data_IF_426025324020
#
_entry.id   IF_426025324020
#
_cell.length_a   1.000
_cell.length_b   1.000
_cell.length_c   1.000
_cell.angle_alpha   90.00
_cell.angle_beta   90.00
_cell.angle_gamma   90.00
#
_symmetry.space_group_name_H-M   'P 1'
#
loop_
_entity.id
_entity.type
_entity.pdbx_description
1 polymer ?
#
# COMPACT_ATOMS: atom_id res chain seq x y z
N UNK A 1 -79.88 -37.65 21.78
CA UNK A 1 -79.11 -36.75 22.23
C UNK A 1 -77.51 -36.78 22.34
N UNK A 2 -76.90 -36.10 20.83
CA UNK A 2 -75.34 -36.49 20.81
C UNK A 2 -75.47 -34.96 21.00
N UNK A 3 -74.26 -34.98 21.59
CA UNK A 3 -73.25 -33.43 21.77
C UNK A 3 -71.91 -33.19 21.28
N UNK A 4 -72.35 -33.18 19.87
CA UNK A 4 -71.03 -32.68 18.88
C UNK A 4 -69.77 -31.81 19.33
N UNK A 5 -68.62 -32.13 19.61
CA UNK A 5 -67.61 -31.68 20.04
C UNK A 5 -66.73 -30.61 18.52
N UNK A 6 -66.30 -30.18 18.36
CA UNK A 6 -66.06 -28.91 17.28
C UNK A 6 -64.56 -28.86 17.93
N UNK A 7 -63.39 -29.29 17.14
CA UNK A 7 -62.42 -29.20 17.23
C UNK A 7 -61.69 -27.93 16.48
N UNK A 8 -61.72 -27.28 17.05
CA UNK A 8 -60.77 -26.13 16.70
C UNK A 8 -59.31 -25.85 16.39
N UNK A 9 -58.92 -26.25 14.84
CA UNK A 9 -57.52 -26.13 14.94
C UNK A 9 -56.71 -24.79 15.35
N UNK A 10 -55.59 -25.12 15.46
CA UNK A 10 -55.04 -24.04 15.87
C UNK A 10 -53.68 -23.44 14.74
N UNK A 11 -53.69 -22.79 13.73
CA UNK A 11 -52.66 -23.05 12.91
C UNK A 11 -52.02 -22.22 13.62
N UNK A 12 -50.22 -22.71 13.56
CA UNK A 12 -48.99 -21.83 14.44
C UNK A 12 -48.63 -21.35 13.10
N UNK A 13 -48.59 -20.32 12.82
CA UNK A 13 -47.92 -19.48 11.36
C UNK A 13 -46.16 -19.43 12.13
N UNK A 14 -45.54 -20.10 11.70
CA UNK A 14 -43.87 -20.13 11.89
C UNK A 14 -43.54 -19.21 11.42
N UNK A 15 -43.37 -17.81 12.15
CA UNK A 15 -42.28 -16.70 10.76
C UNK A 15 -40.56 -16.97 11.07
N UNK A 16 -40.52 -17.69 9.90
CA UNK A 16 -38.83 -17.67 9.52
C UNK A 16 -38.28 -16.07 9.30
N UNK A 17 -37.86 -15.74 10.65
CA UNK A 17 -37.05 -14.02 10.40
C UNK A 17 -35.75 -14.61 9.90
N UNK A 18 -35.47 -14.64 8.46
CA UNK A 18 -34.42 -14.89 7.48
C UNK A 18 -33.47 -13.71 8.13
N UNK A 19 -32.21 -13.74 9.20
CA UNK A 19 -31.47 -13.04 9.66
C UNK A 19 -30.53 -13.18 8.07
N UNK A 20 -30.35 -11.82 7.34
CA UNK A 20 -29.26 -11.66 6.37
C UNK A 20 -28.06 -11.32 6.55
N UNK A 21 -27.60 -12.32 6.65
CA UNK A 21 -25.63 -12.12 7.04
C UNK A 21 -25.39 -11.11 5.95
N UNK A 22 -25.32 -9.22 6.17
CA UNK A 22 -24.96 -8.67 5.16
C UNK A 22 -23.36 -8.43 5.66
N UNK A 23 -22.48 -9.65 4.79
CA UNK A 23 -21.08 -9.81 4.58
C UNK A 23 -20.48 -8.25 4.23
N UNK A 24 -19.86 -7.96 5.47
CA UNK A 24 -18.73 -6.84 5.34
C UNK A 24 -17.85 -6.88 3.81
N UNK A 25 -18.28 -6.00 2.80
CA UNK A 25 -17.88 -6.62 1.61
C UNK A 25 -16.30 -5.51 2.17
N UNK A 26 -15.37 -6.85 2.21
CA UNK A 26 -13.81 -6.45 2.26
C UNK A 26 -13.51 -5.39 0.83
N UNK A 27 -12.40 -4.67 1.90
CA UNK A 27 -11.96 -3.80 0.35
C UNK A 27 -10.75 -4.86 -0.04
N UNK A 28 -10.72 -4.96 -1.70
CA UNK A 28 -9.98 -5.80 -2.53
C UNK A 28 -8.44 -5.21 -2.37
N UNK A 29 -7.13 -5.76 -2.57
CA UNK A 29 -6.28 -5.24 -2.86
C UNK A 29 -6.10 -4.16 -3.90
N UNK A 30 -5.46 -3.34 -3.92
CA UNK A 30 -4.92 -2.76 -5.03
C UNK A 30 -3.60 -2.52 -5.20
N UNK A 31 -3.36 -2.82 -6.88
CA UNK A 31 -2.09 -2.52 -7.37
C UNK A 31 -2.18 -1.62 -8.33
N UNK A 32 -0.77 -1.09 -8.44
CA UNK A 32 -0.13 0.06 -9.09
C UNK A 32 1.46 0.61 -9.11
N UNK A 33 1.69 1.10 -9.79
CA UNK A 33 2.65 1.51 -10.16
C UNK A 33 3.30 3.07 -9.67
N UNK A 34 4.64 2.98 -9.24
CA UNK A 34 5.23 4.12 -9.32
C UNK A 34 6.46 4.48 -9.86
N UNK A 35 6.36 5.19 -11.16
CA UNK A 35 7.60 5.61 -11.41
C UNK A 35 8.60 6.38 -10.88
N UNK A 36 10.17 6.37 -10.64
CA UNK A 36 11.31 6.80 -10.16
C UNK A 36 12.40 7.78 -11.09
N UNK A 37 12.34 8.57 -10.71
CA UNK A 37 13.08 9.25 -11.81
C UNK A 37 14.13 10.63 -10.88
N UNK A 38 15.09 11.25 -11.32
CA UNK A 38 16.05 12.37 -10.79
C UNK A 38 15.06 13.49 -10.93
N UNK A 39 14.29 13.82 -12.01
CA UNK A 39 13.46 14.92 -11.82
C UNK A 39 12.69 14.95 -10.29
N UNK A 40 12.20 13.77 -9.79
CA UNK A 40 11.73 14.08 -8.53
C UNK A 40 11.81 14.14 -7.57
N UNK A 41 13.24 14.46 -7.33
CA UNK A 41 14.34 14.66 -6.02
C UNK A 41 13.97 16.29 -5.86
N UNK A 42 14.22 15.87 -4.38
CA UNK A 42 13.90 17.48 -3.94
C UNK A 42 15.13 17.97 -3.30
N UNK A 43 15.94 18.66 -3.44
CA UNK A 43 15.94 19.22 -5.12
C UNK A 43 16.29 18.21 -6.40
N UNK A 44 15.82 19.05 -7.58
CA UNK A 44 16.10 17.64 -8.49
C UNK A 44 17.24 17.49 -9.43
N UNK A 45 17.48 15.91 -9.55
CA UNK A 45 18.61 15.38 -9.57
C UNK A 45 18.81 15.15 -11.08
N UNK A 46 19.75 15.47 -11.97
CA UNK A 46 20.73 15.35 -12.99
C UNK A 46 21.06 14.06 -12.82
N UNK A 47 20.16 13.02 -13.69
CA UNK A 47 20.75 11.49 -13.72
C UNK A 47 20.22 10.63 -15.24
N UNK A 48 20.76 9.96 -15.65
CA UNK A 48 20.13 8.57 -16.52
C UNK A 48 19.00 7.92 -15.55
N UNK A 49 19.28 7.73 -14.48
CA UNK A 49 18.90 6.67 -13.33
C UNK A 49 17.31 6.69 -13.22
N UNK A 50 17.18 5.93 -13.87
CA UNK A 50 15.46 5.52 -13.49
C UNK A 50 15.02 4.07 -12.64
N UNK A 51 13.81 4.03 -12.52
CA UNK A 51 13.27 3.19 -11.53
C UNK A 51 11.68 2.57 -11.48
N UNK A 52 11.18 1.33 -11.38
CA UNK A 52 9.74 1.63 -11.29
C UNK A 52 9.74 0.60 -10.30
N UNK A 53 8.32 0.70 -9.32
CA UNK A 53 8.00 0.16 -8.35
C UNK A 53 6.62 -0.45 -8.24
N UNK A 54 6.64 -1.71 -8.61
CA UNK A 54 5.34 -2.60 -8.42
C UNK A 54 4.87 -3.21 -7.12
N UNK A 55 3.62 -1.83 -6.62
CA UNK A 55 3.22 -1.89 -5.71
C UNK A 55 2.08 -2.65 -5.34
N UNK A 56 1.77 -3.66 -3.91
CA UNK A 56 -0.03 -4.17 -4.64
C UNK A 56 0.31 -3.94 -2.68
N UNK A 57 -1.26 -3.00 -2.29
CA UNK A 57 -1.68 -2.85 -0.93
C UNK A 57 -2.95 -3.19 -0.72
N UNK A 58 -2.89 -3.82 0.30
CA UNK A 58 -4.44 -4.71 1.33
C UNK A 58 -4.80 -3.57 2.06
N UNK A 59 -5.72 -2.61 1.74
CA UNK A 59 -6.15 -1.41 2.68
C UNK A 59 -7.05 -2.48 4.28
N UNK A 60 -7.38 -3.88 3.89
CA UNK A 60 -7.76 -4.53 4.85
C UNK A 60 -6.68 -4.84 5.79
N UNK A 61 -5.43 -5.70 5.33
CA UNK A 61 -4.48 -6.33 6.44
C UNK A 61 -3.37 -5.07 6.59
N UNK A 62 -3.52 -3.82 6.16
CA UNK A 62 -2.34 -2.89 5.74
C UNK A 62 -1.41 -3.39 5.24
N UNK A 63 -1.75 -4.42 5.19
CA UNK A 63 -0.12 -4.86 3.93
C UNK A 63 0.16 -4.29 2.73
N UNK A 64 1.63 -3.82 2.36
CA UNK A 64 1.92 -2.94 1.47
C UNK A 64 3.14 -4.18 0.62
N UNK A 65 2.89 -4.37 -0.32
CA UNK A 65 4.14 -5.62 -0.79
C UNK A 65 4.96 -4.41 -2.09
N UNK A 66 6.22 -5.26 -2.39
CA UNK A 66 6.81 -4.27 -3.90
C UNK A 66 7.76 -5.00 -4.35
N UNK A 67 7.67 -4.39 -5.81
CA UNK A 67 9.11 -4.95 -6.17
C UNK A 67 9.51 -3.67 -7.40
N UNK A 68 10.90 -3.29 -6.72
CA UNK A 68 11.33 -2.03 -7.03
C UNK A 68 12.45 -2.80 -8.02
N UNK A 69 12.20 -2.20 -9.45
CA UNK A 69 13.46 -2.12 -10.01
C UNK A 69 14.10 -0.85 -10.65
N UNK A 70 15.25 -1.04 -10.83
CA UNK A 70 16.01 0.11 -11.02
C UNK A 70 17.46 0.05 -12.05
N UNK A 71 17.69 1.08 -12.76
CA UNK A 71 18.90 0.97 -13.52
C UNK A 71 19.52 2.44 -13.81
N UNK A 72 20.52 1.99 -14.82
CA UNK A 72 21.47 3.61 -15.07
C UNK A 72 21.58 4.62 -13.97
N UNK A 73 21.58 4.13 -12.59
CA UNK A 73 22.35 4.83 -11.59
C UNK A 73 23.66 5.50 -11.76
N UNK A 74 23.87 6.67 -10.87
CA UNK A 74 25.86 6.82 -10.78
C UNK A 74 26.57 6.20 -10.10
N UNK A 75 26.21 5.19 -9.98
CA UNK A 75 26.88 4.15 -9.14
C UNK A 75 25.80 2.84 -8.43
N UNK A 76 26.40 2.20 -7.66
CA UNK A 76 25.60 0.83 -6.96
C UNK A 76 24.93 1.93 -5.64
N UNK A 77 23.66 0.95 -5.68
CA UNK A 77 22.56 1.75 -5.05
C UNK A 77 23.09 1.23 -3.78
N UNK A 78 23.18 2.45 -2.56
CA UNK A 78 23.86 2.40 -1.44
C UNK A 78 22.48 1.85 -0.37
N UNK A 79 21.40 2.77 -0.44
CA UNK A 79 19.90 2.38 0.33
C UNK A 79 19.10 2.55 -0.48
N UNK A 80 17.60 1.97 0.02
CA UNK A 80 16.45 2.94 -0.81
C UNK A 80 15.70 2.48 0.41
N UNK A 81 14.38 3.53 0.73
CA UNK A 81 13.47 3.48 1.31
C UNK A 81 12.23 4.15 0.93
N UNK A 82 11.34 3.91 2.05
CA UNK A 82 9.94 4.75 1.84
C UNK A 82 10.11 5.61 2.88
N UNK A 83 9.36 6.82 2.81
CA UNK A 83 9.79 7.78 2.94
C UNK A 83 8.45 8.85 3.77
N UNK A 84 7.87 9.29 4.58
CA UNK A 84 6.62 10.14 5.06
C UNK A 84 6.82 10.38 6.34
N UNK A 85 5.10 11.46 6.47
CA UNK A 85 4.59 12.03 5.65
C UNK A 85 5.32 12.71 5.22
N UNK A 86 5.02 13.15 3.52
CA UNK A 86 5.38 14.33 2.89
C UNK A 86 4.80 14.12 1.70
N UNK A 87 4.27 15.68 1.33
CA UNK A 87 3.64 15.54 0.14
C UNK A 87 4.41 15.90 -1.20
N UNK A 88 3.63 15.41 -2.43
CA UNK A 88 4.57 15.46 -3.35
C UNK A 88 5.25 16.87 -3.27
N UNK A 89 6.98 16.85 -4.26
CA UNK A 89 7.54 17.96 -3.96
C UNK A 89 8.06 18.41 -2.17
N UNK A 90 7.78 17.90 -1.11
CA UNK A 90 8.29 17.52 0.32
C UNK A 90 9.20 16.57 0.59
N UNK A 91 10.19 16.66 1.28
CA UNK A 91 10.97 15.55 1.99
C UNK A 91 10.60 15.22 3.79
N UNK A 92 10.22 13.81 3.31
CA UNK A 92 10.16 13.56 4.77
C UNK A 92 11.07 12.82 5.56
N UNK A 93 10.60 11.63 6.72
CA UNK A 93 11.78 11.26 7.43
C UNK A 93 11.46 9.54 6.96
N UNK A 94 12.45 8.95 6.74
CA UNK A 94 12.46 7.60 6.50
C UNK A 94 11.44 6.84 7.24
N UNK A 95 10.78 6.11 6.72
CA UNK A 95 9.31 5.46 7.61
C UNK A 95 10.10 3.66 7.24
N UNK A 96 10.33 3.59 6.20
CA UNK A 96 10.38 1.63 6.18
C UNK A 96 11.93 1.71 4.95
N UNK A 97 12.33 0.83 5.75
CA UNK A 97 13.84 0.54 4.91
C UNK A 97 13.73 -0.58 3.98
N UNK A 98 13.67 -0.34 2.72
CA UNK A 98 13.24 -1.51 1.56
C UNK A 98 14.24 -2.17 1.39
N UNK A 99 15.47 -2.43 1.65
CA UNK A 99 16.27 -3.38 1.96
C UNK A 99 16.69 -3.39 3.20
N UNK A 100 17.77 -4.29 3.72
CA UNK A 100 18.36 -4.96 4.94
C UNK A 100 19.07 -3.86 5.18
N UNK A 101 18.88 -3.02 6.47
CA UNK A 101 19.69 -1.26 6.76
C UNK A 101 21.12 -2.05 6.68
N UNK A 102 22.51 -1.29 6.45
CA UNK A 102 23.72 -1.83 6.69
C UNK A 102 24.04 -2.79 5.18
N UNK A 103 22.59 -3.11 3.90
CA UNK A 103 23.14 -3.77 3.38
C UNK A 103 22.79 -3.45 1.36
N UNK A 104 22.95 -2.68 0.82
CA UNK A 104 23.63 -2.06 -0.54
C UNK A 104 22.26 -3.24 -1.06
N UNK A 105 21.34 -2.22 -1.54
CA UNK A 105 20.28 -3.19 -2.58
C UNK A 105 20.31 -3.46 -3.65
N UNK A 106 19.91 -4.71 -4.25
CA UNK A 106 20.62 -4.99 -5.57
C UNK A 106 18.94 -4.86 -6.21
N UNK A 107 18.89 -4.40 -7.68
CA UNK A 107 17.82 -4.55 -8.43
C UNK A 107 17.56 -5.92 -9.08
N UNK A 108 16.40 -6.61 -8.54
CA UNK A 108 14.97 -5.80 -8.03
C UNK A 108 15.32 -5.86 -6.29
N UNK A 109 14.51 -4.86 -5.55
CA UNK A 109 14.61 -5.04 -4.73
C UNK A 109 12.89 -5.65 -4.11
N UNK A 110 12.55 -6.52 -3.32
CA UNK A 110 11.31 -7.23 -3.00
C UNK A 110 11.39 -7.09 -1.81
N UNK A 111 10.00 -7.08 -1.26
CA UNK A 111 9.60 -6.96 0.11
C UNK A 111 8.52 -6.73 0.44
N UNK A 112 7.49 -6.35 2.15
CA UNK A 112 6.46 -6.50 2.44
C UNK A 112 6.72 -5.90 3.69
N UNK A 113 5.92 -4.77 4.07
CA UNK A 113 5.35 -4.87 5.39
C UNK A 113 3.67 -4.06 5.64
N UNK A 114 3.47 -4.48 7.31
CA UNK A 114 2.48 -4.31 7.60
C UNK A 114 2.71 -2.74 7.92
N UNK A 115 1.73 -1.90 7.87
CA UNK A 115 1.65 -0.43 8.64
C UNK A 115 0.95 -0.62 9.35
N UNK A 116 1.18 0.62 10.77
CA UNK A 116 0.08 0.78 11.27
C UNK A 116 -0.79 1.99 10.83
N UNK A 117 -2.01 1.92 11.32
CA UNK A 117 -3.10 2.55 10.97
C UNK A 117 -2.52 3.90 10.65
N UNK A 118 -2.03 5.00 10.76
CA UNK A 118 -1.45 6.18 11.15
C UNK A 118 -0.56 6.15 9.68
N UNK A 119 0.22 5.01 9.29
CA UNK A 119 0.78 4.50 8.46
C UNK A 119 0.09 4.91 7.07
N UNK A 120 -0.95 3.21 7.51
CA UNK A 120 -1.68 3.20 6.26
C UNK A 120 -2.75 4.59 5.87
N UNK A 121 -3.21 5.26 6.40
CA UNK A 121 -3.63 6.37 6.02
C UNK A 121 -2.72 7.28 5.25
N UNK A 122 -1.49 7.67 5.76
CA UNK A 122 -0.41 8.79 4.80
C UNK A 122 -0.44 7.81 3.68
N UNK A 123 -0.21 6.58 3.74
CA UNK A 123 0.16 5.67 2.32
C UNK A 123 -1.64 6.03 1.67
N UNK A 124 -2.19 5.82 2.38
CA UNK A 124 -3.23 6.11 1.10
C UNK A 124 -3.66 7.36 0.68
N UNK A 125 -3.37 8.40 1.29
CA UNK A 125 -3.63 9.84 0.51
C UNK A 125 -2.25 10.24 -0.21
N UNK A 126 -1.71 9.30 -0.17
CA UNK A 126 -0.15 9.78 -1.30
C UNK A 126 0.39 10.57 -1.01
N UNK A 127 0.96 10.41 1.03
CA UNK A 127 2.03 11.28 1.84
C UNK A 127 3.16 10.84 2.00
N UNK A 128 3.16 9.55 0.80
CA UNK A 128 4.82 8.76 0.93
C UNK A 128 5.66 8.85 -0.52
N UNK A 129 6.35 8.71 -0.59
CA UNK A 129 7.45 8.59 -1.50
C UNK A 129 8.49 7.38 -1.43
N UNK A 130 8.87 6.74 -2.06
CA UNK A 130 10.32 6.05 -2.67
C UNK A 130 11.48 6.91 -3.23
N UNK A 131 12.51 6.53 -2.61
CA UNK A 131 14.03 6.78 -3.63
C UNK A 131 15.27 5.60 -3.05
N UNK A 132 16.30 5.65 -4.09
CA UNK A 132 16.91 5.28 -4.37
C UNK A 132 17.80 6.10 -3.81
N UNK A 133 19.34 5.50 -3.14
CA UNK A 133 20.51 6.58 -2.94
C UNK A 133 21.66 6.14 -3.55
N UNK A 134 22.44 6.62 -4.02
CA UNK A 134 23.89 6.60 -4.11
C UNK A 134 24.79 7.12 -3.48
N UNK A 135 26.40 6.71 -3.60
CA UNK A 135 27.19 7.27 -3.27
C UNK A 135 27.49 8.70 -4.04
N UNK A 136 27.07 9.20 -4.96
CA UNK A 136 27.42 10.25 -5.34
C UNK A 136 25.70 11.19 -5.57
N UNK A 137 24.81 10.58 -4.85
CA UNK A 137 23.85 11.21 -4.43
C UNK A 137 23.31 10.92 -3.34
N UNK A 138 23.78 10.88 -1.41
CA UNK A 138 23.32 10.64 -0.63
C UNK A 138 22.44 10.79 -0.03
N UNK A 139 21.41 12.12 -0.22
CA UNK A 139 20.14 12.23 -0.21
C UNK A 139 18.97 11.96 -1.24
N UNK A 140 19.60 11.18 -1.87
CA UNK A 140 18.76 10.25 -3.50
C UNK A 140 19.29 10.90 -4.95
N UNK A 141 19.00 9.27 -5.57
CA UNK A 141 19.37 9.66 -6.95
C UNK A 141 17.85 10.08 -7.57
N UNK A 142 17.25 8.77 -7.34
CA UNK A 142 15.64 8.60 -8.39
C UNK A 142 14.24 8.68 -7.05
N UNK A 143 13.55 9.44 -7.47
CA UNK A 143 12.66 8.94 -6.49
C UNK A 143 10.72 9.28 -6.94
N UNK A 144 10.31 8.66 -6.56
CA UNK A 144 8.77 8.22 -6.86
C UNK A 144 7.62 8.58 -6.02
N UNK A 145 6.82 9.75 -6.38
CA UNK A 145 5.34 9.77 -5.36
C UNK A 145 4.61 8.39 -5.85
N UNK A 146 3.99 8.07 -4.02
CA UNK A 146 3.59 6.75 -3.94
C UNK A 146 1.66 7.55 -4.01
N UNK A 147 1.41 7.52 -5.44
CA UNK A 147 -0.09 7.94 -5.73
C UNK A 147 -1.04 6.53 -5.28
N UNK A 148 -1.64 5.75 -4.49
CA UNK A 148 -2.37 4.65 -5.05
C UNK A 148 -3.65 5.42 -5.41
N UNK A 149 -4.43 4.61 -6.62
CA UNK A 149 -5.61 4.82 -7.26
C UNK A 149 -6.46 5.36 -5.92
N UNK A 150 -7.76 5.96 -6.25
CA UNK A 150 -8.06 6.14 -5.11
C UNK A 150 -9.83 5.24 -5.56
N UNK A 151 -10.01 4.46 -4.06
CA UNK A 151 -11.02 3.64 -4.34
C UNK A 151 -12.29 3.92 -4.43
#
# INVERSE_FOLDING_TARGET
>A
METAISRRAVVVTACLTGMAWAGLARAAPISFKVLLAGTQQVPPVQTPGTGTADLTYDPATRVVTWVITYGGLSGPATMAHFHGPAAEGKNGPVVIWLSKQGSPPTSPINGQATLTPEQAQQFATGDWYINVHTQAHPAGEIRGQVMPPKS
#
